data_IF_083584558763
#
_entry.id   IF_083584558763
#
_cell.length_a   1.000
_cell.length_b   1.000
_cell.length_c   1.000
_cell.angle_alpha   90.00
_cell.angle_beta   90.00
_cell.angle_gamma   90.00
#
_symmetry.space_group_name_H-M   'P 1'
#
loop_
_entity.id
_entity.type
_entity.pdbx_description
1 polymer ?
#
# COMPACT_ATOMS: atom_id res chain seq x y z
N UNK A 1 -16.89 9.25 8.58
CA UNK A 1 -18.18 9.50 9.61
C UNK A 1 -19.17 10.13 8.16
N UNK A 2 -19.90 9.56 8.49
CA UNK A 2 -21.34 9.43 6.96
C UNK A 2 -22.19 9.62 7.79
N UNK A 3 -22.82 10.89 7.65
CA UNK A 3 -24.38 11.14 8.40
C UNK A 3 -25.23 11.11 7.66
N UNK A 4 -26.57 10.48 8.30
CA UNK A 4 -27.64 10.19 7.43
C UNK A 4 -28.11 11.26 7.96
N UNK A 5 -29.19 12.12 7.01
CA UNK A 5 -29.87 13.50 7.44
C UNK A 5 -31.31 13.24 7.25
N UNK A 6 -31.94 11.75 7.41
CA UNK A 6 -32.84 11.15 7.68
C UNK A 6 -33.12 10.86 9.55
N UNK A 7 -31.99 10.24 10.03
CA UNK A 7 -31.93 9.44 11.27
C UNK A 7 -30.87 11.01 12.29
N UNK A 8 -30.06 12.01 11.77
CA UNK A 8 -29.28 12.18 12.66
C UNK A 8 -28.99 11.65 13.38
N UNK A 9 -27.83 10.17 12.85
CA UNK A 9 -27.17 9.78 13.23
C UNK A 9 -25.51 9.80 11.95
N UNK A 10 -24.87 9.88 12.81
CA UNK A 10 -23.36 10.33 12.04
C UNK A 10 -22.40 8.43 12.56
N UNK A 11 -22.12 8.13 11.47
CA UNK A 11 -21.87 6.60 11.52
C UNK A 11 -19.91 6.85 10.94
N UNK A 12 -18.87 6.15 11.34
CA UNK A 12 -18.29 5.76 11.09
C UNK A 12 -18.28 4.26 10.02
N UNK A 13 -19.07 3.53 8.75
CA UNK A 13 -18.96 2.49 8.79
C UNK A 13 -17.95 1.54 9.18
N UNK A 14 -16.78 1.93 9.08
CA UNK A 14 -15.49 1.24 9.52
C UNK A 14 -14.25 2.65 9.95
N UNK A 15 -13.51 2.40 10.94
CA UNK A 15 -12.66 2.78 11.31
C UNK A 15 -11.53 3.22 10.57
N UNK A 16 -10.40 4.21 10.45
CA UNK A 16 -9.61 4.42 9.83
C UNK A 16 -7.95 4.43 10.26
N UNK A 17 -6.95 3.92 9.37
CA UNK A 17 -5.83 4.19 9.87
C UNK A 17 -5.54 4.91 10.86
N UNK A 18 -4.65 3.91 12.09
CA UNK A 18 -4.68 4.29 13.20
C UNK A 18 -5.77 4.69 14.45
N UNK A 19 -6.77 4.69 13.82
CA UNK A 19 -7.99 4.61 15.21
C UNK A 19 -8.19 2.91 15.87
N UNK A 20 -8.79 3.15 17.31
CA UNK A 20 -9.19 2.21 17.83
C UNK A 20 -9.86 0.95 16.88
N UNK A 21 -9.71 -0.12 16.60
CA UNK A 21 -10.42 -1.42 16.96
C UNK A 21 -10.66 -2.27 18.16
N UNK A 22 -11.46 -3.26 17.80
CA UNK A 22 -11.97 -4.42 18.47
C UNK A 22 -11.24 -6.05 17.39
N UNK A 23 -11.52 -5.74 16.05
CA UNK A 23 -12.17 -6.40 15.16
C UNK A 23 -11.28 -6.02 13.87
N UNK A 24 -10.66 -6.57 12.58
CA UNK A 24 -10.83 -7.18 11.61
C UNK A 24 -12.08 -6.02 10.82
N UNK A 25 -13.09 -6.43 11.15
CA UNK A 25 -14.26 -5.60 10.54
C UNK A 25 -14.58 -4.50 11.08
N UNK A 26 -14.17 -3.86 11.88
CA UNK A 26 -14.00 -2.65 12.69
C UNK A 26 -12.97 -1.56 11.11
N UNK A 27 -12.30 -2.43 10.65
CA UNK A 27 -11.44 -1.24 10.20
C UNK A 27 -12.03 -1.09 8.82
N UNK A 28 -11.52 -0.34 8.04
CA UNK A 28 -11.87 -0.26 6.73
C UNK A 28 -11.11 -0.79 5.79
N UNK A 29 -11.71 -1.61 4.57
CA UNK A 29 -10.81 -2.62 3.67
C UNK A 29 -9.67 -1.85 3.03
N UNK A 30 -8.58 -1.76 2.83
CA UNK A 30 -7.82 -2.98 2.89
C UNK A 30 -7.33 -3.10 4.26
N UNK A 31 -7.41 -2.48 5.71
CA UNK A 31 -6.90 -2.77 6.90
C UNK A 31 -7.65 -4.13 7.87
N UNK A 32 -6.40 -4.54 8.85
CA UNK A 32 -6.64 -5.06 9.85
C UNK A 32 -6.95 -4.29 11.04
N UNK A 33 -7.15 -4.82 12.03
CA UNK A 33 -7.58 -4.68 13.60
C UNK A 33 -5.95 -5.18 14.11
N UNK A 34 -4.66 -4.22 14.25
CA UNK A 34 -3.69 -4.87 14.71
C UNK A 34 -3.22 -3.97 16.00
N UNK A 35 -2.71 -4.38 17.02
CA UNK A 35 -2.62 -3.81 18.41
C UNK A 35 -3.73 -3.01 19.21
N UNK A 36 -4.92 -2.63 18.77
CA UNK A 36 -6.36 -1.97 18.95
C UNK A 36 -6.46 -1.27 18.12
N UNK A 37 -5.55 -1.28 17.28
CA UNK A 37 -5.44 0.15 15.96
C UNK A 37 -5.43 -0.59 14.55
N UNK A 38 -6.62 0.52 13.85
CA UNK A 38 -6.74 -0.30 12.37
C UNK A 38 -5.11 0.07 11.77
N UNK A 39 -4.73 -1.13 11.23
CA UNK A 39 -3.40 -1.12 10.26
C UNK A 39 -3.63 -1.56 8.95
N UNK A 40 -3.06 -1.14 8.10
CA UNK A 40 -3.12 -1.92 6.68
C UNK A 40 -2.66 -3.53 6.80
N UNK A 41 -3.29 -4.39 6.01
CA UNK A 41 -2.70 -5.61 5.80
C UNK A 41 -1.53 -5.98 5.81
N UNK A 42 -1.09 -4.99 4.71
CA UNK A 42 0.36 -4.77 3.85
C UNK A 42 0.55 -3.29 3.99
N UNK A 43 1.75 -3.67 3.88
CA UNK A 43 2.68 -2.10 3.81
C UNK A 43 3.14 -1.02 2.60
N UNK A 44 2.35 0.24 2.67
CA UNK A 44 2.34 0.78 1.48
C UNK A 44 3.61 0.80 0.90
N UNK A 45 3.87 1.90 -0.45
CA UNK A 45 5.36 2.01 -0.92
C UNK A 45 5.94 3.33 0.20
N UNK A 46 7.12 2.89 -0.12
CA UNK A 46 8.54 3.62 1.26
C UNK A 46 8.11 3.30 2.72
N UNK A 47 7.15 1.93 2.98
CA UNK A 47 6.81 1.44 4.44
C UNK A 47 7.60 0.29 4.58
N UNK A 48 8.33 0.02 5.76
CA UNK A 48 8.82 -0.91 6.22
C UNK A 48 8.78 -2.34 6.12
N UNK A 49 9.82 -3.58 5.09
CA UNK A 49 9.44 -4.70 5.05
C UNK A 49 10.16 -5.29 5.86
N UNK A 50 10.42 -6.76 5.78
CA UNK A 50 11.27 -7.85 5.63
C UNK A 50 11.20 -8.64 4.43
N UNK A 51 9.94 -9.17 4.13
CA UNK A 51 9.50 -9.88 2.88
C UNK A 51 8.44 -9.58 2.05
N UNK A 52 8.52 -9.95 0.63
CA UNK A 52 7.20 -9.54 -0.03
C UNK A 52 5.57 -9.26 0.39
N UNK A 53 5.46 -10.48 1.08
CA UNK A 53 3.91 -10.46 0.91
C UNK A 53 3.44 -9.26 2.05
N UNK A 54 4.36 -8.72 2.85
CA UNK A 54 3.89 -8.01 3.64
C UNK A 54 3.67 -6.35 2.59
N UNK A 55 3.82 -6.34 1.41
CA UNK A 55 3.35 -5.28 0.48
C UNK A 55 2.31 -5.56 -0.60
N UNK A 56 1.67 -4.09 -0.08
CA UNK A 56 0.41 -4.20 -0.74
C UNK A 56 0.44 -4.18 -2.46
N UNK A 57 -0.15 -4.57 -3.34
CA UNK A 57 -0.66 -4.19 -4.74
C UNK A 57 0.67 -5.04 -5.72
N UNK A 58 0.99 -5.84 -5.49
CA UNK A 58 2.18 -6.54 -6.06
C UNK A 58 3.14 -5.87 -6.04
N UNK A 59 3.73 -4.64 -4.93
CA UNK A 59 4.60 -4.01 -4.80
C UNK A 59 5.81 -5.81 -3.78
N UNK A 60 6.94 -5.55 -3.55
CA UNK A 60 7.93 -5.97 -3.32
C UNK A 60 8.40 -5.51 -2.03
N UNK A 61 9.06 -6.44 -1.36
CA UNK A 61 10.17 -5.61 -0.38
C UNK A 61 11.45 -5.52 -0.86
N UNK A 62 12.09 -4.14 -1.05
CA UNK A 62 12.97 -3.99 -1.98
C UNK A 62 14.30 -4.15 -0.69
N UNK A 63 14.62 -5.14 -0.57
CA UNK A 63 15.67 -5.48 0.30
C UNK A 63 17.07 -4.53 0.42
N UNK A 64 17.30 -4.14 -0.21
CA UNK A 64 18.24 -2.56 0.07
C UNK A 64 17.97 -1.94 0.97
N UNK A 65 16.63 -1.26 0.91
CA UNK A 65 15.81 0.06 1.87
C UNK A 65 15.62 -0.67 2.33
N UNK A 66 14.78 -2.12 2.63
CA UNK A 66 14.13 -2.37 3.61
C UNK A 66 12.95 -2.19 3.67
N UNK A 67 12.25 -1.40 1.90
CA UNK A 67 10.74 -0.69 2.11
C UNK A 67 10.23 -1.29 0.51
N UNK A 68 8.64 -1.07 1.18
CA UNK A 68 7.78 -1.75 -0.12
C UNK A 68 8.10 -0.87 -1.40
N UNK A 69 8.38 -1.52 -2.51
CA UNK A 69 8.43 -0.61 -3.65
C UNK A 69 7.48 -1.50 -4.62
N UNK A 70 7.12 -0.64 -5.83
CA UNK A 70 7.14 -1.27 -6.94
C UNK A 70 8.44 -2.16 -8.02
N UNK A 71 7.61 -3.29 -8.02
CA UNK A 71 9.01 -4.15 -9.07
C UNK A 71 9.29 -3.61 -10.30
N UNK A 72 10.93 -3.01 -10.34
CA UNK A 72 11.22 -2.33 -11.54
C UNK A 72 12.04 -3.30 -12.09
N UNK A 73 12.44 -3.05 -13.41
CA UNK A 73 12.77 -4.04 -14.20
C UNK A 73 14.37 -3.15 -14.50
N UNK A 74 15.12 -3.69 -14.76
CA UNK A 74 16.62 -2.94 -14.96
C UNK A 74 16.81 -2.60 -16.40
N UNK A 75 18.06 -2.26 -16.82
CA UNK A 75 18.28 -1.65 -18.21
C UNK A 75 18.19 -3.02 -19.49
N UNK A 76 17.21 -1.98 -20.50
CA UNK A 76 17.10 -2.62 -21.92
C UNK A 76 15.80 -3.61 -21.17
N UNK A 77 15.37 -4.06 -20.37
CA UNK A 77 14.33 -4.82 -20.13
C UNK A 77 13.26 -4.05 -20.29
N UNK A 78 12.06 -4.67 -20.84
CA UNK A 78 10.96 -3.96 -21.29
C UNK A 78 9.85 -3.11 -20.49
N UNK A 79 9.31 -1.65 -20.46
CA UNK A 79 8.79 -0.81 -19.37
C UNK A 79 7.95 -0.61 -20.11
N UNK A 80 6.82 -0.07 -19.68
CA UNK A 80 5.85 1.08 -19.70
C UNK A 80 5.59 2.41 -19.99
N UNK A 81 6.31 2.73 -18.56
CA UNK A 81 6.35 3.93 -18.05
C UNK A 81 7.74 4.42 -17.04
N UNK A 82 8.37 5.32 -17.23
CA UNK A 82 9.93 5.07 -16.53
C UNK A 82 9.94 5.16 -15.05
N UNK A 83 8.74 4.89 -14.23
CA UNK A 83 8.59 4.35 -12.85
C UNK A 83 8.69 2.82 -12.71
N UNK A 84 8.24 1.78 -13.86
CA UNK A 84 8.51 0.41 -14.22
C UNK A 84 10.16 0.35 -14.03
N UNK A 85 11.46 1.43 -14.15
CA UNK A 85 12.88 1.15 -13.95
C UNK A 85 13.23 1.50 -13.57
N UNK A 86 14.04 0.72 -12.86
CA UNK A 86 15.35 1.02 -11.58
C UNK A 86 15.65 1.99 -11.84
N UNK A 87 16.65 2.55 -10.21
CA UNK A 87 17.55 3.21 -10.56
C UNK A 87 17.49 4.92 -11.22
N UNK A 88 16.25 5.35 -11.01
CA UNK A 88 15.64 6.55 -11.68
C UNK A 88 15.78 5.95 -13.57
N UNK A 89 16.27 5.54 -14.03
CA UNK A 89 16.31 4.80 -15.55
C UNK A 89 14.74 5.65 -15.99
N UNK A 90 15.46 5.86 -17.39
CA UNK A 90 14.18 6.37 -18.33
C UNK A 90 13.17 5.31 -19.21
N UNK A 91 12.17 4.97 -19.73
CA UNK A 91 11.75 4.31 -20.24
C UNK A 91 11.38 4.53 -21.67
N UNK A 92 12.31 4.21 -22.50
CA UNK A 92 12.19 4.96 -23.80
C UNK A 92 11.91 3.95 -24.70
N UNK A 93 11.63 4.04 -25.64
CA UNK A 93 10.68 2.70 -26.79
C UNK A 93 11.03 1.05 -25.89
N UNK A 94 9.78 1.15 -25.01
CA UNK A 94 9.59 0.36 -24.37
C UNK A 94 10.95 -0.23 -23.40
N UNK A 95 11.93 0.01 -23.40
CA UNK A 95 13.35 -0.35 -22.71
C UNK A 95 13.66 0.79 -21.51
N UNK A 96 14.16 0.49 -20.44
CA UNK A 96 15.24 1.45 -19.96
C UNK A 96 16.37 1.78 -19.57
N UNK A 97 16.67 2.71 -19.82
CA UNK A 97 17.73 3.41 -19.77
C UNK A 97 18.49 4.07 -18.87
#
# INVERSE_FOLDING_TARGET
LQCDKRTNVCAWQCAQKGHWCRSDRDCCNPMECRSDQCKNKCQSRGERCDQDWQCCHGMRCDRWKRECDKPCVNRWEWCYRDSDCCSGMQCRGNKCY
#
